data_IF_666763075619
#
_entry.id   IF_666763075619
#
_cell.length_a   1.000
_cell.length_b   1.000
_cell.length_c   1.000
_cell.angle_alpha   90.00
_cell.angle_beta   90.00
_cell.angle_gamma   90.00
#
_symmetry.space_group_name_H-M   'P 1'
#
loop_
_entity.id
_entity.type
_entity.pdbx_description
1 polymer ?
#
# COMPACT_ATOMS: atom_id res chain seq x y z
N UNK A 1 -18.96 -8.02 -22.96
CA UNK A 1 -18.03 -8.79 -21.87
C UNK A 1 -16.74 -8.47 -22.24
N UNK A 2 -15.78 -7.25 -21.50
CA UNK A 2 -14.50 -6.99 -21.80
C UNK A 2 -14.17 -7.65 -19.77
N UNK A 3 -13.38 -8.73 -20.42
CA UNK A 3 -12.35 -9.36 -19.38
C UNK A 3 -11.36 -7.78 -18.96
N UNK A 4 -12.13 -7.65 -17.39
CA UNK A 4 -11.22 -6.81 -16.93
C UNK A 4 -9.66 -7.29 -16.35
N UNK A 5 -8.71 -6.86 -17.04
CA UNK A 5 -7.66 -7.45 -16.94
C UNK A 5 -7.36 -7.45 -15.30
N UNK A 6 -7.30 -8.83 -14.60
CA UNK A 6 -6.73 -9.04 -12.82
C UNK A 6 -5.99 -8.42 -12.45
N UNK A 7 -6.12 -7.13 -11.94
CA UNK A 7 -4.60 -6.14 -11.42
C UNK A 7 -4.45 -7.65 -10.63
N UNK A 8 -2.97 -7.65 -10.50
CA UNK A 8 -2.29 -8.85 -9.95
C UNK A 8 -2.28 -8.30 -8.69
N UNK A 9 -2.76 -7.14 -8.08
CA UNK A 9 -3.05 -6.97 -6.77
C UNK A 9 -4.21 -6.82 -5.79
N UNK A 10 -5.39 -6.66 -6.93
CA UNK A 10 -6.54 -6.76 -6.43
C UNK A 10 -7.30 -5.99 -7.52
N UNK A 11 -8.80 -6.26 -7.50
CA UNK A 11 -9.86 -5.70 -8.29
C UNK A 11 -10.01 -3.66 -7.62
N UNK A 12 -9.64 -3.50 -6.59
CA UNK A 12 -10.43 -2.25 -6.53
C UNK A 12 -8.65 -1.37 -6.49
N UNK A 13 -7.85 -2.15 -6.63
CA UNK A 13 -6.89 -1.03 -7.05
C UNK A 13 -6.27 -0.72 -8.90
N UNK A 14 -5.88 0.16 -9.05
CA UNK A 14 -5.82 0.69 -10.47
C UNK A 14 -5.04 -0.30 -11.41
N UNK A 15 -5.31 -0.81 -12.37
CA UNK A 15 -4.81 -1.58 -13.30
C UNK A 15 -3.29 -0.59 -14.18
N UNK A 16 -2.47 -2.34 -14.33
CA UNK A 16 -1.31 -1.38 -15.18
C UNK A 16 -1.77 -1.16 -16.69
N UNK A 17 -3.11 -1.64 -17.32
CA UNK A 17 -3.25 -1.33 -18.22
C UNK A 17 -4.31 -0.37 -18.46
N UNK A 18 -4.19 0.28 -17.33
CA UNK A 18 -5.32 1.74 -17.72
C UNK A 18 -4.72 2.61 -17.78
N UNK A 19 -5.05 3.05 -18.83
CA UNK A 19 -4.23 3.99 -20.23
C UNK A 19 -4.45 5.57 -19.05
N UNK A 20 -5.73 5.72 -18.40
CA UNK A 20 -6.41 7.08 -18.41
C UNK A 20 -5.86 7.29 -16.60
N UNK A 21 -4.67 6.17 -16.25
CA UNK A 21 -4.12 6.44 -14.98
C UNK A 21 -2.67 7.38 -15.17
N UNK A 22 -2.96 9.01 -15.09
CA UNK A 22 -1.13 9.48 -15.21
C UNK A 22 -1.25 9.55 -13.49
N UNK A 23 0.35 9.19 -13.58
CA UNK A 23 0.62 9.34 -12.20
C UNK A 23 0.92 10.58 -11.70
N UNK A 24 0.82 11.15 -10.67
CA UNK A 24 1.27 11.84 -9.93
C UNK A 24 2.67 12.07 -8.80
N UNK A 25 2.10 10.72 -8.25
CA UNK A 25 3.40 10.39 -7.13
C UNK A 25 4.06 9.09 -7.57
N UNK A 26 4.97 8.81 -7.28
CA UNK A 26 5.38 7.61 -7.90
C UNK A 26 6.75 7.31 -6.43
N UNK A 27 6.58 5.75 -6.04
CA UNK A 27 7.17 5.62 -4.54
C UNK A 27 7.77 4.42 -4.62
N UNK A 28 8.82 3.97 -4.47
CA UNK A 28 9.43 2.85 -3.48
C UNK A 28 9.79 2.17 -2.38
N UNK A 29 10.26 0.82 -2.16
CA UNK A 29 11.11 0.56 -0.89
C UNK A 29 12.50 1.09 -0.76
N UNK A 30 12.46 1.19 0.24
CA UNK A 30 13.98 1.28 0.15
C UNK A 30 14.73 0.55 -0.39
N UNK A 31 15.14 -0.49 -0.88
CA UNK A 31 15.60 -1.35 -1.67
C UNK A 31 15.00 -1.84 -3.57
N UNK A 32 14.05 -0.80 -3.52
CA UNK A 32 13.51 -0.72 -4.89
C UNK A 32 13.33 -1.62 -5.89
N UNK A 33 12.46 -2.77 -4.51
CA UNK A 33 11.84 -3.98 -5.34
C UNK A 33 10.57 -4.29 -5.50
N UNK A 34 10.08 -3.08 -4.84
CA UNK A 34 8.63 -2.40 -4.82
C UNK A 34 8.55 -1.25 -4.81
N UNK A 35 7.58 -1.14 -6.18
CA UNK A 35 7.53 -0.07 -6.62
C UNK A 35 5.97 -0.05 -6.88
N UNK A 36 5.38 1.36 -6.51
CA UNK A 36 4.05 1.49 -7.17
C UNK A 36 3.44 3.44 -7.14
N UNK A 37 2.59 3.42 -7.99
CA UNK A 37 2.47 4.92 -8.26
C UNK A 37 0.61 5.21 -8.02
N UNK A 38 0.99 6.76 -7.40
CA UNK A 38 -0.53 7.51 -7.09
C UNK A 38 -0.54 8.40 -8.02
N UNK A 39 -2.37 8.34 -9.08
CA UNK A 39 -2.73 9.23 -9.58
C UNK A 39 -3.51 10.69 -9.09
N UNK A 40 -3.64 10.90 -7.93
CA UNK A 40 -4.52 11.43 -6.85
C UNK A 40 -3.57 12.49 -5.62
N UNK A 41 -4.07 13.41 -5.67
CA UNK A 41 -3.87 13.93 -4.26
C UNK A 41 -4.43 13.33 -2.90
N UNK A 42 -3.79 13.33 -2.30
CA UNK A 42 -4.46 12.65 -0.88
C UNK A 42 -5.73 13.16 -0.12
N UNK A 43 -6.54 12.59 -0.06
CA UNK A 43 -7.47 12.83 0.40
C UNK A 43 -7.52 13.19 2.09
N UNK A 44 -6.61 13.00 2.63
CA UNK A 44 -6.19 13.45 4.16
C UNK A 44 -4.69 12.75 4.48
N UNK A 45 -3.95 13.67 5.30
CA UNK A 45 -2.69 13.10 5.96
C UNK A 45 -3.15 12.79 7.45
N UNK A 46 -2.25 12.27 7.95
CA UNK A 46 -2.55 11.61 9.89
C UNK A 46 -0.82 11.50 10.16
N UNK A 47 -0.61 12.11 11.27
CA UNK A 47 0.28 11.78 12.19
C UNK A 47 -0.54 10.81 13.67
N UNK A 48 0.60 9.77 13.26
CA UNK A 48 -0.39 8.92 14.35
C UNK A 48 0.65 8.58 15.64
N UNK A 49 0.54 8.94 17.18
CA UNK A 49 1.59 8.75 17.96
C UNK A 49 0.91 7.30 18.90
N UNK A 50 0.52 6.57 18.40
CA UNK A 50 -0.36 5.25 19.44
C UNK A 50 1.19 4.40 19.38
N UNK A 51 1.27 3.54 20.00
CA UNK A 51 2.00 2.93 20.42
C UNK A 51 2.36 2.06 19.71
N UNK A 52 1.30 1.33 18.21
CA UNK A 52 1.76 0.29 17.37
C UNK A 52 2.56 0.50 15.91
N UNK A 53 2.40 2.40 15.99
CA UNK A 53 2.87 3.07 14.75
C UNK A 53 4.22 3.84 15.24
N UNK A 54 4.46 3.88 16.52
CA UNK A 54 5.94 3.95 16.90
C UNK A 54 6.64 2.85 16.72
N UNK A 55 6.21 1.52 17.44
CA UNK A 55 6.93 0.37 17.28
C UNK A 55 7.63 0.02 15.75
N UNK A 56 6.09 -0.24 15.09
CA UNK A 56 6.57 -0.62 13.48
C UNK A 56 7.09 0.50 12.70
N UNK A 57 7.39 1.85 13.04
CA UNK A 57 8.15 3.03 12.57
C UNK A 57 9.35 2.97 13.01
N UNK A 58 9.79 2.56 14.24
CA UNK A 58 10.65 2.89 14.75
C UNK A 58 10.98 4.40 15.42
N UNK A 59 9.83 4.81 15.61
CA UNK A 59 9.95 6.63 15.45
C UNK A 59 8.77 7.20 16.55
N UNK A 60 8.52 8.10 16.61
CA UNK A 60 8.08 8.97 17.91
C UNK A 60 6.56 8.92 17.27
N UNK A 61 6.41 8.94 15.74
CA UNK A 61 4.99 8.65 15.38
C UNK A 61 4.77 8.41 13.42
N UNK A 62 4.29 7.72 13.43
CA UNK A 62 4.03 7.29 11.91
C UNK A 62 3.59 8.57 11.41
N UNK A 63 4.39 9.15 9.84
CA UNK A 63 3.23 9.88 9.19
C UNK A 63 2.91 8.91 7.94
N UNK A 64 1.51 9.27 7.83
CA UNK A 64 1.09 8.81 6.40
C UNK A 64 -0.06 9.16 5.54
N UNK A 65 0.07 9.42 4.26
CA UNK A 65 -0.95 10.44 3.22
C UNK A 65 -2.30 9.08 2.90
N UNK A 66 -3.29 9.30 3.01
CA UNK A 66 -4.44 8.11 2.52
C UNK A 66 -4.98 9.12 1.01
N UNK A 67 -4.95 7.81 0.46
CA UNK A 67 -5.76 7.72 -0.86
C UNK A 67 -6.64 6.45 -0.92
N UNK A 68 -7.63 6.47 -1.99
CA UNK A 68 -8.17 5.19 -2.32
C UNK A 68 -7.74 4.44 -3.04
N UNK A 69 -8.09 3.08 -2.64
CA UNK A 69 -7.17 2.06 -3.60
C UNK A 69 -6.90 2.38 -5.19
N UNK A 70 -8.22 2.49 -5.83
CA UNK A 70 -8.27 2.77 -7.31
C UNK A 70 -7.36 4.06 -7.78
N UNK A 71 -7.03 5.04 -6.85
CA UNK A 71 -5.86 5.95 -7.12
C UNK A 71 -4.91 5.05 -7.24
N UNK A 72 -4.16 4.39 -6.67
CA UNK A 72 -3.02 3.22 -6.22
C UNK A 72 -2.85 2.11 -7.28
N UNK A 73 -1.74 1.69 -8.18
CA UNK A 73 -1.57 0.86 -8.72
C UNK A 73 0.13 0.54 -8.29
N UNK A 74 0.29 -0.69 -7.85
CA UNK A 74 1.67 -1.19 -8.17
C UNK A 74 2.37 -1.87 -8.96
N UNK A 75 3.55 -1.58 -9.18
CA UNK A 75 4.38 -1.16 -10.63
C UNK A 75 5.47 -2.29 -11.17
N UNK A 76 5.86 -3.07 -9.43
CA UNK A 76 6.54 -3.54 -9.52
C UNK A 76 6.76 -4.57 -7.98
N UNK A 77 6.92 -5.70 -7.77
CA UNK A 77 7.11 -6.21 -6.47
C UNK A 77 6.21 -7.01 -5.62
N UNK A 78 5.40 -7.40 -6.23
CA UNK A 78 4.17 -7.49 -5.55
C UNK A 78 4.52 -8.97 -4.47
N UNK A 79 5.45 -10.03 -5.52
CA UNK A 79 5.90 -11.30 -4.43
C UNK A 79 6.92 -10.61 -3.25
N UNK A 80 6.86 -9.27 -3.31
CA UNK A 80 7.99 -9.05 -2.03
C UNK A 80 7.31 -8.21 -1.40
N UNK A 81 5.79 -8.08 -1.59
CA UNK A 81 5.12 -7.87 -0.63
C UNK A 81 4.29 -8.74 0.71
N UNK A 82 4.88 -8.18 2.06
CA UNK A 82 4.19 -8.82 3.19
C UNK A 82 3.36 -8.29 3.89
N UNK A 83 2.35 -9.18 4.37
CA UNK A 83 1.12 -8.61 4.98
C UNK A 83 0.99 -9.28 6.43
N UNK A 84 0.33 -8.53 7.48
CA UNK A 84 0.24 -8.45 8.23
C UNK A 84 -1.02 -8.30 9.49
N UNK A 85 -2.15 -9.07 9.12
CA UNK A 85 -3.50 -8.45 10.04
C UNK A 85 -3.38 -8.78 11.52
N UNK A 86 -3.31 -7.21 12.03
CA UNK A 86 -2.77 -6.63 13.44
C UNK A 86 -4.20 -7.32 14.38
N UNK A 87 -5.03 -7.70 14.10
CA UNK A 87 -6.58 -8.12 14.94
C UNK A 87 -5.96 -9.56 15.31
N UNK A 88 -5.65 -10.13 13.95
CA UNK A 88 -5.67 -11.80 13.68
C UNK A 88 -4.31 -12.15 14.37
N UNK A 89 -2.89 -11.52 14.41
CA UNK A 89 -1.69 -12.00 14.67
C UNK A 89 -1.41 -12.59 13.31
N UNK A 90 -1.54 -13.18 12.11
CA UNK A 90 -1.39 -13.43 11.17
C UNK A 90 -1.07 -12.97 10.06
N UNK A 91 0.37 -13.84 9.08
CA UNK A 91 0.50 -13.10 8.02
C UNK A 91 -0.40 -13.49 6.89
N UNK A 92 -1.47 -13.24 6.95
CA UNK A 92 -1.99 -12.99 5.72
C UNK A 92 -2.68 -11.87 5.33
N UNK A 93 -3.12 -11.54 4.13
CA UNK A 93 -3.86 -10.08 3.54
C UNK A 93 -5.21 -10.56 3.97
N UNK A 94 -5.62 -10.29 5.29
CA UNK A 94 -6.98 -9.98 5.68
C UNK A 94 -6.86 -8.65 6.18
N UNK A 95 -7.87 -8.19 6.06
CA UNK A 95 -8.49 -6.32 6.03
C UNK A 95 -8.70 -5.43 7.41
N UNK A 96 -8.42 -5.05 8.23
CA UNK A 96 -7.16 -3.95 8.03
C UNK A 96 -5.67 -4.89 7.75
N UNK A 97 -4.61 -4.47 7.24
CA UNK A 97 -3.54 -5.43 7.37
C UNK A 97 -2.10 -4.36 6.98
N UNK A 98 -1.14 -4.50 7.96
CA UNK A 98 -0.36 -3.57 7.53
C UNK A 98 1.01 -4.20 6.61
N UNK A 99 0.97 -3.72 5.38
CA UNK A 99 2.02 -4.07 3.94
C UNK A 99 3.27 -3.32 4.45
N UNK A 100 4.64 -4.23 4.22
CA UNK A 100 5.79 -4.17 4.53
C UNK A 100 6.50 -4.44 3.26
N UNK A 101 8.07 -4.33 2.87
CA UNK A 101 8.80 -5.24 1.61
C UNK A 101 9.25 -6.32 2.16
N UNK A 102 9.44 -7.56 2.19
CA UNK A 102 9.99 -8.83 2.91
C UNK A 102 11.37 -8.79 2.63
N UNK A 103 11.99 -7.79 1.36
CA UNK A 103 13.45 -7.86 1.24
C UNK A 103 14.19 -7.02 2.82
N UNK A 104 13.43 -5.67 2.31
CA UNK A 104 14.20 -4.36 3.60
C UNK A 104 13.47 -4.11 4.69
N UNK A 105 12.39 -4.98 4.87
CA UNK A 105 11.45 -4.31 5.46
C UNK A 105 10.37 -3.05 6.03
N UNK A 106 10.79 -2.09 4.68
CA UNK A 106 10.16 -0.37 4.47
C UNK A 106 8.51 -0.80 4.83
N UNK A 107 7.96 -0.17 5.12
CA UNK A 107 6.81 0.28 5.72
C UNK A 107 6.43 0.75 4.14
N UNK A 108 4.98 -0.27 3.70
CA UNK A 108 4.26 0.54 2.31
C UNK A 108 3.08 1.02 2.89
N UNK A 109 2.30 0.30 3.84
CA UNK A 109 0.72 1.08 3.27
C UNK A 109 0.63 0.54 5.07
N UNK A 110 -1.12 0.92 5.33
CA UNK A 110 -2.02 0.41 6.35
C UNK A 110 -2.85 0.13 5.16
N UNK A 111 -3.08 -0.76 4.91
CA UNK A 111 -4.51 -1.57 3.87
C UNK A 111 -5.81 -1.07 4.27
N UNK A 112 -6.75 -0.60 3.92
CA UNK A 112 -7.96 -0.19 4.90
C UNK A 112 -9.23 -1.11 4.31
N UNK A 113 -10.11 -1.25 5.19
CA UNK A 113 -11.57 -2.12 4.37
C UNK A 113 -11.97 -1.22 3.14
N UNK A 114 -12.03 0.36 3.30
CA UNK A 114 -12.82 0.94 1.99
C UNK A 114 -11.89 2.23 1.79
N UNK A 115 -11.00 1.95 1.91
CA UNK A 115 -9.62 3.45 1.22
C UNK A 115 -8.82 2.34 1.35
#
# INVERSE_FOLDING_TARGET
>A
MILSAKNGFGHEYASLDDSAFIPKYRAACFCGKVRYEVSAEPVDAKLCHCRTCQTLHGAPMQWAAIFHKHHVRFTAGLDQLRFFNSELGINERILPCKVSCNQCGTPIADEGRRM
#
